data_IF_996551088198
#
_entry.id   IF_996551088198
#
_cell.length_a   1.000
_cell.length_b   1.000
_cell.length_c   1.000
_cell.angle_alpha   90.00
_cell.angle_beta   90.00
_cell.angle_gamma   90.00
#
_symmetry.space_group_name_H-M   'P 1'
#
loop_
_entity.id
_entity.type
_entity.pdbx_description
1 polymer ?
#
# COMPACT_ATOMS: atom_id res chain seq x y z
N UNK A 1 -30.59 -18.03 24.33
CA UNK A 1 -29.77 -17.07 23.27
C UNK A 1 -28.67 -17.30 23.65
N UNK A 2 -28.21 -17.55 22.37
CA UNK A 2 -25.89 -17.57 22.12
C UNK A 2 -25.63 -17.16 22.99
N UNK A 3 -24.71 -17.76 23.36
CA UNK A 3 -23.55 -17.36 23.62
C UNK A 3 -22.28 -17.42 23.04
N UNK A 4 -22.36 -15.87 21.77
CA UNK A 4 -21.73 -16.15 20.94
C UNK A 4 -20.09 -16.48 20.71
N UNK A 5 -19.36 -17.26 20.70
CA UNK A 5 -18.52 -17.64 20.08
C UNK A 5 -17.58 -16.72 19.24
N UNK A 6 -16.81 -16.33 20.29
CA UNK A 6 -15.16 -15.41 19.80
C UNK A 6 -14.25 -16.38 18.94
N UNK A 7 -14.19 -16.42 17.99
CA UNK A 7 -13.51 -16.79 16.70
C UNK A 7 -12.00 -16.44 17.54
N UNK A 8 -10.98 -17.19 17.38
CA UNK A 8 -9.77 -17.14 17.11
C UNK A 8 -8.67 -16.47 17.98
N UNK A 9 -8.14 -17.12 19.28
CA UNK A 9 -6.92 -16.11 19.60
C UNK A 9 -5.56 -15.60 19.04
N UNK A 10 -5.66 -14.57 18.17
CA UNK A 10 -4.91 -14.45 17.29
C UNK A 10 -3.61 -14.19 17.94
N UNK A 11 -2.70 -15.16 18.57
CA UNK A 11 -1.48 -14.96 19.39
C UNK A 11 -0.54 -13.61 18.54
N UNK A 12 -0.80 -12.79 18.98
CA UNK A 12 0.49 -11.77 18.47
C UNK A 12 1.93 -12.18 18.21
N UNK A 13 2.43 -12.71 17.60
CA UNK A 13 3.82 -13.03 16.78
C UNK A 13 4.59 -12.13 16.41
N UNK A 14 4.47 -10.67 17.01
CA UNK A 14 4.72 -9.23 16.43
C UNK A 14 5.89 -9.59 18.19
N UNK A 15 5.14 -9.47 19.27
CA UNK A 15 5.51 -9.97 20.57
C UNK A 15 6.33 -11.15 21.23
N UNK A 16 6.45 -12.56 20.12
CA UNK A 16 7.07 -13.55 19.69
C UNK A 16 8.12 -13.52 19.59
N UNK A 17 8.85 -14.14 20.30
CA UNK A 17 10.67 -14.16 19.92
C UNK A 17 10.82 -15.92 19.89
N UNK A 18 11.39 -16.92 19.36
CA UNK A 18 11.73 -18.09 19.50
C UNK A 18 12.44 -18.14 20.17
N UNK A 19 13.93 -17.49 20.40
CA UNK A 19 14.15 -17.90 21.88
C UNK A 19 13.88 -17.30 23.35
N UNK A 20 13.20 -15.95 23.14
CA UNK A 20 12.82 -15.54 24.51
C UNK A 20 11.35 -15.60 24.64
N UNK A 21 10.78 -16.40 24.22
CA UNK A 21 9.19 -16.50 24.04
C UNK A 21 8.42 -15.13 23.92
N UNK A 22 7.13 -15.00 24.49
CA UNK A 22 6.46 -13.87 24.70
C UNK A 22 6.96 -12.53 25.38
N UNK A 23 7.85 -11.58 24.92
CA UNK A 23 8.42 -10.17 25.81
C UNK A 23 8.10 -9.69 26.42
N UNK A 24 6.37 -10.00 27.38
CA UNK A 24 5.69 -9.93 28.20
C UNK A 24 6.34 -10.31 29.78
N UNK A 25 6.06 -9.30 30.43
CA UNK A 25 6.62 -9.27 32.16
C UNK A 25 5.63 -9.71 32.81
N UNK A 26 5.21 -10.84 32.91
CA UNK A 26 4.41 -12.06 33.94
C UNK A 26 4.17 -11.26 35.47
N UNK A 27 5.04 -10.90 35.82
CA UNK A 27 5.28 -10.47 37.61
C UNK A 27 4.84 -9.36 37.97
N UNK A 28 4.44 -8.51 36.34
CA UNK A 28 4.86 -7.06 36.92
C UNK A 28 3.37 -6.52 37.66
N UNK A 29 2.09 -7.57 37.94
CA UNK A 29 0.91 -7.64 38.45
C UNK A 29 0.55 -7.27 40.11
N UNK A 30 1.89 -8.40 40.53
CA UNK A 30 1.60 -8.83 41.89
C UNK A 30 2.10 -7.77 42.76
N UNK A 31 2.13 -7.12 44.21
CA UNK A 31 1.98 -6.30 45.16
C UNK A 31 3.46 -6.64 45.43
N UNK A 32 4.15 -4.87 45.35
CA UNK A 32 5.68 -5.07 45.43
C UNK A 32 6.00 -4.12 46.67
N UNK A 33 6.74 -5.08 47.21
CA UNK A 33 6.82 -4.82 48.85
C UNK A 33 8.50 -4.07 48.86
N UNK A 34 8.85 -3.95 50.15
CA UNK A 34 10.09 -2.84 50.49
C UNK A 34 11.41 -4.35 50.19
N UNK A 35 10.84 -5.50 50.45
CA UNK A 35 12.07 -6.57 50.53
C UNK A 35 11.88 -7.29 49.32
N UNK A 36 11.10 -6.73 48.18
CA UNK A 36 11.90 -7.15 46.65
C UNK A 36 12.37 -6.06 45.96
N UNK A 37 12.33 -4.58 46.75
CA UNK A 37 13.03 -3.60 46.40
C UNK A 37 14.67 -4.02 46.86
N UNK A 38 14.72 -4.32 48.14
CA UNK A 38 15.95 -4.83 48.39
C UNK A 38 16.65 -6.06 47.76
N UNK A 39 15.64 -7.45 47.29
CA UNK A 39 16.46 -8.34 46.58
C UNK A 39 16.62 -8.05 44.92
N UNK A 40 15.87 -7.20 44.52
CA UNK A 40 16.21 -6.80 43.51
C UNK A 40 17.38 -5.91 43.36
N UNK A 41 17.75 -5.33 44.14
CA UNK A 41 19.36 -4.76 44.31
C UNK A 41 20.09 -5.30 44.69
N UNK A 42 19.97 -6.23 45.22
CA UNK A 42 21.13 -7.23 45.53
C UNK A 42 21.49 -8.26 44.03
N UNK A 43 20.26 -8.64 43.64
CA UNK A 43 20.31 -9.50 42.33
C UNK A 43 21.31 -8.56 41.07
N UNK A 44 20.84 -7.05 41.35
CA UNK A 44 21.13 -5.98 39.84
C UNK A 44 23.03 -6.46 40.17
N UNK A 45 23.11 -5.80 41.42
CA UNK A 45 24.62 -5.75 41.77
C UNK A 45 25.31 -7.07 41.42
N UNK A 46 25.31 -8.18 41.98
CA UNK A 46 25.41 -9.86 41.67
C UNK A 46 25.91 -9.74 39.80
N UNK A 47 24.81 -8.97 39.14
CA UNK A 47 24.58 -9.24 37.69
C UNK A 47 25.78 -7.89 37.43
N UNK A 48 26.02 -6.96 38.12
CA UNK A 48 26.96 -5.83 37.85
C UNK A 48 28.24 -6.42 37.83
N UNK A 49 28.38 -6.95 38.66
CA UNK A 49 29.75 -7.76 39.60
C UNK A 49 30.15 -8.68 37.96
N UNK A 50 29.36 -9.45 37.77
CA UNK A 50 29.44 -10.92 37.51
C UNK A 50 29.96 -10.01 35.59
N UNK A 51 29.58 -9.07 34.85
CA UNK A 51 29.87 -7.96 34.18
C UNK A 51 31.11 -6.96 33.76
N UNK A 52 31.36 -6.96 35.30
CA UNK A 52 32.53 -5.77 35.66
C UNK A 52 33.83 -5.62 35.02
N UNK A 53 34.38 -6.94 34.42
CA UNK A 53 35.46 -6.72 33.24
C UNK A 53 35.51 -6.48 31.85
N UNK A 54 33.96 -6.97 31.46
CA UNK A 54 33.88 -6.90 30.00
C UNK A 54 32.87 -5.91 29.49
N UNK A 55 32.36 -5.40 30.62
CA UNK A 55 30.90 -4.47 30.46
C UNK A 55 31.23 -3.39 29.72
N UNK A 56 32.50 -2.40 29.81
CA UNK A 56 33.07 -1.71 29.07
C UNK A 56 33.61 -1.28 27.77
N UNK A 57 34.12 -3.00 27.31
CA UNK A 57 34.94 -2.88 26.38
C UNK A 57 33.11 -3.77 25.13
N UNK A 58 32.02 -4.37 26.19
CA UNK A 58 31.07 -4.74 25.15
C UNK A 58 30.10 -3.28 25.15
N UNK A 59 30.03 -2.36 25.88
CA UNK A 59 29.19 -1.22 25.64
C UNK A 59 29.52 -0.34 25.00
N UNK A 60 31.64 0.00 24.78
CA UNK A 60 32.05 0.92 24.03
C UNK A 60 31.54 0.33 22.20
N UNK A 61 32.05 -1.38 22.37
CA UNK A 61 31.60 -1.69 21.25
C UNK A 61 30.37 -1.94 20.32
N UNK A 62 29.30 -2.36 20.90
CA UNK A 62 27.99 -2.01 21.00
C UNK A 62 27.43 -0.64 20.79
N UNK A 63 27.97 0.46 21.32
CA UNK A 63 28.06 1.82 21.10
C UNK A 63 28.48 2.33 19.88
N UNK A 64 29.77 1.82 19.43
CA UNK A 64 30.48 1.82 18.12
C UNK A 64 29.71 1.43 16.82
N UNK A 65 29.35 -0.03 16.77
CA UNK A 65 28.57 -0.86 16.30
C UNK A 65 26.92 0.36 16.05
N UNK A 66 26.02 0.58 17.10
CA UNK A 66 24.90 1.61 16.92
C UNK A 66 25.50 2.93 16.00
N UNK A 67 26.58 3.37 16.16
CA UNK A 67 26.57 4.48 15.78
C UNK A 67 27.33 4.07 14.33
N UNK A 68 27.52 3.42 13.82
CA UNK A 68 28.02 3.14 12.65
C UNK A 68 26.85 2.21 11.97
N UNK A 69 25.94 1.29 12.55
CA UNK A 69 24.45 1.51 12.10
C UNK A 69 23.42 2.40 11.66
N UNK A 70 23.90 3.42 12.36
CA UNK A 70 23.32 4.36 12.16
C UNK A 70 23.42 5.68 11.21
N UNK A 71 24.97 5.85 11.05
CA UNK A 71 25.28 6.05 9.99
C UNK A 71 25.24 5.70 8.24
N UNK A 72 25.30 4.10 8.82
CA UNK A 72 25.08 3.43 7.32
C UNK A 72 23.80 3.51 6.53
N UNK A 73 22.71 3.38 7.76
CA UNK A 73 21.02 3.21 7.96
C UNK A 73 20.79 4.02 8.54
N UNK A 74 20.50 5.22 8.19
CA UNK A 74 19.88 5.94 9.16
C UNK A 74 18.33 5.42 8.77
N UNK A 75 17.50 6.28 10.20
CA UNK A 75 16.05 5.88 10.10
C UNK A 75 15.52 6.95 9.21
N UNK A 76 14.72 6.42 8.04
CA UNK A 76 13.88 7.23 7.40
C UNK A 76 13.42 8.74 8.58
N UNK A 77 13.18 9.09 9.27
CA UNK A 77 12.46 10.27 10.03
C UNK A 77 13.58 10.95 10.20
N UNK A 78 14.98 10.43 10.21
CA UNK A 78 16.20 11.12 10.64
C UNK A 78 16.51 11.66 9.48
N UNK A 79 16.58 10.93 8.34
CA UNK A 79 17.05 11.58 7.20
C UNK A 79 15.98 12.66 6.75
N UNK A 80 14.88 13.03 7.06
CA UNK A 80 13.72 14.49 6.69
C UNK A 80 13.47 15.06 8.05
N UNK A 81 15.17 15.05 9.06
CA UNK A 81 15.22 15.97 10.33
C UNK A 81 14.23 17.33 9.97
N UNK A 82 15.59 17.67 8.93
CA UNK A 82 15.98 19.31 8.29
C UNK A 82 14.81 19.70 7.39
N UNK A 83 14.28 18.83 6.46
CA UNK A 83 13.56 19.42 5.67
C UNK A 83 11.84 19.27 6.66
N UNK A 84 11.86 18.60 7.98
CA UNK A 84 10.45 18.42 8.90
C UNK A 84 10.71 19.94 9.87
N UNK A 85 12.03 20.23 10.20
CA UNK A 85 12.18 21.44 10.93
C UNK A 85 12.43 23.03 9.81
N UNK A 86 12.33 22.73 8.71
CA UNK A 86 12.05 23.74 7.53
C UNK A 86 10.92 23.60 7.32
N UNK A 87 9.70 22.76 7.25
CA UNK A 87 8.80 22.65 7.07
C UNK A 87 7.95 23.44 7.96
N UNK A 88 8.37 23.72 9.20
CA UNK A 88 8.09 24.48 10.38
C UNK A 88 7.61 25.71 9.96
N UNK A 89 8.47 26.06 8.84
CA UNK A 89 8.63 28.18 8.50
C UNK A 89 7.31 28.24 7.87
N UNK A 90 6.76 27.09 7.36
CA UNK A 90 5.50 27.43 6.38
C UNK A 90 4.39 27.93 7.06
N UNK A 91 3.58 28.80 6.39
CA UNK A 91 3.05 29.52 7.28
C UNK A 91 1.20 28.46 7.03
N UNK A 92 0.44 28.95 7.61
CA UNK A 92 -0.91 28.36 7.89
C UNK A 92 -1.89 28.15 6.40
N UNK A 93 -1.54 30.05 6.02
CA UNK A 93 -2.22 30.21 4.72
C UNK A 93 -1.79 29.43 3.49
N UNK A 94 -0.01 29.16 3.64
CA UNK A 94 0.85 28.36 2.30
C UNK A 94 -0.28 26.89 2.56
N UNK A 95 -0.34 26.77 3.79
CA UNK A 95 -0.69 24.97 3.85
C UNK A 95 -2.15 24.87 3.36
N UNK A 96 -2.86 26.18 3.28
CA UNK A 96 -4.27 26.04 2.80
C UNK A 96 -4.53 26.17 1.27
N UNK A 97 -3.19 26.61 0.79
CA UNK A 97 -3.10 27.09 -0.70
C UNK A 97 -2.61 25.85 -1.44
N UNK A 98 -2.28 24.21 -0.93
CA UNK A 98 -1.55 23.36 -1.67
C UNK A 98 -2.81 22.69 -2.43
N UNK A 99 -2.19 23.22 -3.64
CA UNK A 99 -3.27 22.22 -4.69
C UNK A 99 -3.25 20.85 -4.73
N UNK A 100 -4.83 20.35 -4.39
CA UNK A 100 -5.41 19.10 -4.69
C UNK A 100 -4.27 18.09 -5.82
N UNK A 101 -3.97 17.18 -5.68
CA UNK A 101 -3.13 16.19 -6.63
C UNK A 101 -4.14 15.93 -7.87
N UNK A 102 -4.08 17.10 -9.11
CA UNK A 102 -4.61 16.50 -10.09
C UNK A 102 -3.92 15.41 -11.45
N UNK A 103 -5.06 14.85 -12.25
CA UNK A 103 -4.06 14.07 -12.92
C UNK A 103 -3.06 13.81 -13.54
N UNK A 104 -2.10 13.91 -13.39
CA UNK A 104 -0.92 15.06 -14.43
C UNK A 104 -0.41 13.77 -15.01
N UNK A 105 -0.56 12.01 -15.05
CA UNK A 105 -0.57 11.17 -15.47
C UNK A 105 -0.91 10.86 -16.97
N UNK A 106 -0.30 10.97 -18.15
CA UNK A 106 -1.02 10.70 -19.31
C UNK A 106 -1.45 9.19 -18.99
N UNK A 107 -1.59 8.26 -18.10
CA UNK A 107 -2.09 6.83 -18.25
C UNK A 107 -3.37 6.64 -18.02
N UNK A 108 -3.77 7.98 -17.35
CA UNK A 108 -5.39 7.77 -17.43
C UNK A 108 -6.00 8.00 -18.87
N UNK A 109 -5.42 9.21 -19.49
CA UNK A 109 -5.53 9.49 -20.72
C UNK A 109 -5.15 8.30 -21.73
N UNK A 110 -4.38 7.24 -21.53
CA UNK A 110 -3.26 6.08 -22.43
C UNK A 110 -4.62 4.96 -22.26
N UNK A 111 -5.01 4.94 -20.37
CA UNK A 111 -6.27 3.83 -20.63
C UNK A 111 -7.62 3.88 -20.91
N UNK A 112 -7.66 5.47 -21.51
CA UNK A 112 -9.18 5.88 -21.79
C UNK A 112 -9.07 5.68 -23.56
N UNK A 113 -7.85 5.72 -24.04
CA UNK A 113 -7.19 6.00 -25.45
C UNK A 113 -7.03 4.51 -26.04
N UNK A 114 -7.00 3.15 -25.36
CA UNK A 114 -7.12 2.07 -25.66
C UNK A 114 -8.25 1.99 -26.36
N UNK A 115 -8.21 1.45 -27.71
CA UNK A 115 -8.97 1.16 -28.62
C UNK A 115 -9.66 0.04 -28.04
N UNK A 116 -11.27 1.10 -27.62
CA UNK A 116 -12.39 -0.02 -27.38
C UNK A 116 -12.67 -0.73 -28.84
N UNK A 117 -12.12 -1.75 -29.16
CA UNK A 117 -12.95 -2.61 -30.15
C UNK A 117 -14.65 -3.18 -29.93
N UNK A 118 -15.39 -2.41 -30.29
CA UNK A 118 -16.93 -2.49 -30.43
C UNK A 118 -17.32 -3.65 -31.68
N UNK A 119 -18.15 -4.31 -31.59
CA UNK A 119 -18.75 -5.09 -32.44
C UNK A 119 -18.84 -3.64 -33.80
N UNK A 120 -18.37 -4.41 -35.15
CA UNK A 120 -19.00 -3.82 -36.38
C UNK A 120 -20.46 -3.55 -36.21
N UNK A 121 -21.05 -2.27 -36.72
CA UNK A 121 -22.66 -2.22 -36.46
C UNK A 121 -22.95 -2.80 -37.72
N UNK A 122 -23.91 -3.40 -37.89
CA UNK A 122 -24.59 -4.39 -39.32
C UNK A 122 -25.27 -3.10 -40.31
N UNK A 123 -25.03 -1.62 -40.00
CA UNK A 123 -25.63 -1.15 -41.06
C UNK A 123 -24.01 -0.98 -42.07
N UNK A 124 -22.89 -1.53 -41.53
CA UNK A 124 -21.54 -2.23 -42.63
C UNK A 124 -21.90 -3.04 -43.66
N UNK A 125 -22.54 -4.08 -42.90
CA UNK A 125 -22.58 -5.43 -43.26
C UNK A 125 -23.98 -5.20 -44.36
N UNK A 126 -25.20 -4.59 -43.74
CA UNK A 126 -26.05 -4.37 -45.14
C UNK A 126 -25.58 -3.24 -46.28
N UNK A 127 -24.52 -1.92 -45.95
CA UNK A 127 -24.16 -2.10 -47.16
C UNK A 127 -23.42 -2.19 -47.93
N UNK A 128 -22.48 -3.36 -47.78
CA UNK A 128 -21.89 -4.16 -48.43
C UNK A 128 -22.82 -5.34 -49.48
N UNK A 129 -23.52 -5.46 -48.71
CA UNK A 129 -25.09 -6.11 -49.13
C UNK A 129 -25.34 -5.96 -50.53
N UNK A 130 -25.94 -4.50 -49.73
CA UNK A 130 -26.64 -3.38 -51.50
C UNK A 130 -25.28 -3.37 -52.70
N UNK A 131 -24.25 -3.03 -52.00
CA UNK A 131 -23.19 -2.40 -53.21
C UNK A 131 -22.69 -3.47 -53.76
N UNK A 132 -22.51 -4.82 -53.40
CA UNK A 132 -22.54 -6.22 -53.68
C UNK A 132 -23.85 -7.29 -54.62
N UNK A 133 -25.05 -6.68 -54.75
CA UNK A 133 -25.69 -6.58 -55.00
C UNK A 133 -26.14 -7.05 -56.68
N UNK A 134 -25.76 -7.75 -57.42
CA UNK A 134 -25.50 -8.70 -58.34
C UNK A 134 -27.56 -8.54 -58.53
N UNK A 135 -27.90 -7.27 -59.36
CA UNK A 135 -29.55 -7.81 -59.69
C UNK A 135 -29.61 -9.07 -60.71
N UNK A 136 -29.79 -10.27 -59.94
CA UNK A 136 -30.23 -11.34 -60.94
C UNK A 136 -31.61 -11.77 -61.41
N UNK A 137 -32.62 -10.75 -61.39
CA UNK A 137 -33.33 -10.62 -61.79
C UNK A 137 -34.07 -9.32 -61.30
N UNK A 138 -34.96 -8.80 -62.47
CA UNK A 138 -35.68 -7.78 -62.54
C UNK A 138 -37.25 -8.06 -62.00
N UNK A 139 -37.53 -6.96 -60.92
CA UNK A 139 -38.90 -7.12 -60.66
C UNK A 139 -40.15 -6.68 -61.88
N UNK A 140 -40.99 -7.39 -61.80
CA UNK A 140 -42.19 -8.02 -63.26
C UNK A 140 -42.58 -6.41 -63.22
N UNK A 141 -42.99 -5.17 -61.99
CA UNK A 141 -43.47 -4.56 -62.31
C UNK A 141 -42.81 -3.33 -63.02
N UNK A 142 -40.87 -3.37 -62.85
CA UNK A 142 -40.39 -2.75 -63.96
C UNK A 142 -39.88 -3.14 -65.38
N UNK A 143 -40.61 -4.46 -65.75
CA UNK A 143 -40.43 -4.95 -66.74
C UNK A 143 -41.52 -4.50 -67.55
N UNK A 144 -42.59 -4.44 -66.55
CA UNK A 144 -44.11 -3.89 -67.63
C UNK A 144 -43.77 -2.68 -67.95
N UNK A 145 -43.17 -1.86 -67.32
CA UNK A 145 -42.95 -0.67 -67.72
C UNK A 145 -42.57 -0.10 -68.94
N UNK A 146 -42.04 -0.52 -69.69
CA UNK A 146 -40.77 -0.63 -70.72
C UNK A 146 -40.88 -0.77 -71.95
N UNK A 147 -42.53 -0.86 -72.20
CA UNK A 147 -43.21 -0.64 -73.30
C UNK A 147 -44.37 0.20 -73.24
N UNK A 148 -44.09 1.33 -74.05
CA UNK A 148 -44.99 2.51 -73.61
C UNK A 148 -44.89 3.67 -73.92
N UNK A 149 -44.36 3.65 -75.17
CA UNK A 149 -44.29 5.19 -75.41
C UNK A 149 -45.06 5.31 -76.41
N UNK A 150 -45.66 6.98 -75.95
CA UNK A 150 -46.79 7.38 -76.24
C UNK A 150 -47.25 7.84 -77.98
N UNK A 151 -48.29 7.75 -79.18
CA UNK A 151 -48.85 8.49 -79.71
C UNK A 151 -49.72 8.78 -79.09
#
# INVERSE_FOLDING_TARGET
GGRGESESGAVDLSTYDEFSGYSEKLFSDTPYEADDAEADAAYRSIEEHMDGRRKRQREARERAEAEKARASRPRIADQFSDLKSELGGVSMEAWDAIPEVGDRSLKRKLANSREKFTPVPDSIIDMHRTDNKMVGALDAAQQAAGYGGAA
#
